data_IF_582955797955
#
_entry.id   IF_582955797955
#
_cell.length_a   1.000
_cell.length_b   1.000
_cell.length_c   1.000
_cell.angle_alpha   90.00
_cell.angle_beta   90.00
_cell.angle_gamma   90.00
#
_symmetry.space_group_name_H-M   'P 1'
#
loop_
_entity.id
_entity.type
_entity.pdbx_description
1 polymer ?
#
# COMPACT_ATOMS: atom_id res chain seq x y z
N UNK A 1 37.55 -8.13 -67.18
CA UNK A 1 38.76 -7.54 -67.96
C UNK A 1 38.50 -6.02 -66.24
N UNK A 2 39.64 -5.19 -65.99
CA UNK A 2 41.01 -5.12 -66.74
C UNK A 2 41.81 -5.16 -65.11
N UNK A 3 42.94 -6.28 -64.17
CA UNK A 3 44.19 -5.92 -63.73
C UNK A 3 44.73 -5.45 -64.76
N UNK A 4 46.10 -5.02 -64.29
CA UNK A 4 46.80 -5.26 -63.17
C UNK A 4 47.27 -3.71 -62.39
N UNK A 5 49.04 -3.10 -62.13
CA UNK A 5 49.96 -3.97 -62.12
C UNK A 5 50.65 -3.52 -60.74
N UNK A 6 51.82 -4.04 -60.76
CA UNK A 6 52.96 -4.46 -59.18
C UNK A 6 53.26 -2.74 -58.67
N UNK A 7 54.12 -3.06 -57.44
CA UNK A 7 54.99 -2.18 -56.97
C UNK A 7 55.80 -3.24 -55.67
N UNK A 8 57.15 -3.25 -55.89
CA UNK A 8 57.65 -4.27 -54.94
C UNK A 8 58.15 -4.41 -53.93
N UNK A 9 58.18 -5.21 -52.63
CA UNK A 9 58.99 -5.48 -51.69
C UNK A 9 60.46 -4.17 -51.02
N UNK A 10 60.18 -4.99 -49.36
CA UNK A 10 60.91 -5.78 -49.11
C UNK A 10 60.77 -6.21 -47.55
N UNK A 11 61.27 -7.33 -47.27
CA UNK A 11 61.10 -8.17 -46.03
C UNK A 11 61.65 -7.28 -44.86
N UNK A 12 61.47 -7.56 -43.96
CA UNK A 12 62.22 -7.81 -42.35
C UNK A 12 61.25 -8.28 -41.50
N UNK A 13 61.93 -9.80 -41.05
CA UNK A 13 60.34 -10.48 -39.95
C UNK A 13 61.34 -10.78 -38.72
N UNK A 14 60.32 -9.91 -37.49
CA UNK A 14 61.27 -10.27 -36.17
C UNK A 14 59.92 -10.61 -35.52
N UNK A 15 59.64 -11.63 -35.00
CA UNK A 15 58.86 -12.11 -34.13
C UNK A 15 58.45 -11.35 -32.71
N UNK A 16 57.76 -11.09 -32.40
CA UNK A 16 56.70 -10.17 -30.56
C UNK A 16 55.56 -10.04 -30.60
N UNK A 17 55.22 -10.94 -29.56
CA UNK A 17 54.29 -11.86 -29.16
C UNK A 17 53.59 -10.78 -28.33
N UNK A 18 52.18 -10.56 -28.11
CA UNK A 18 51.22 -10.00 -26.70
C UNK A 18 51.13 -9.02 -26.34
N UNK A 19 50.27 -7.90 -26.68
CA UNK A 19 50.21 -6.80 -26.53
C UNK A 19 48.56 -6.86 -25.67
N UNK A 20 48.63 -7.10 -24.69
CA UNK A 20 47.34 -6.93 -23.83
C UNK A 20 46.54 -5.50 -23.86
N UNK A 21 44.95 -5.06 -24.54
CA UNK A 21 44.03 -4.21 -24.45
C UNK A 21 43.41 -4.14 -22.92
N UNK A 22 44.60 -3.88 -22.02
CA UNK A 22 43.56 -2.81 -20.90
C UNK A 22 42.72 -1.86 -20.93
N UNK A 23 41.90 -2.17 -19.83
CA UNK A 23 40.55 -1.64 -19.67
C UNK A 23 40.79 -0.66 -18.71
N UNK A 24 40.78 0.54 -19.51
CA UNK A 24 41.23 2.28 -18.47
C UNK A 24 39.62 2.19 -17.35
N UNK A 25 39.92 1.84 -16.58
CA UNK A 25 39.06 2.33 -15.70
C UNK A 25 38.76 3.47 -15.16
N UNK A 26 37.49 4.17 -15.74
CA UNK A 26 37.33 5.40 -15.36
C UNK A 26 37.94 6.29 -13.77
N UNK A 27 38.27 7.23 -14.01
CA UNK A 27 39.12 7.84 -12.74
C UNK A 27 37.45 8.31 -12.36
N UNK A 28 37.25 7.93 -11.64
CA UNK A 28 35.92 8.37 -10.49
C UNK A 28 36.25 9.56 -9.66
N UNK A 29 35.60 10.67 -10.11
CA UNK A 29 35.63 12.11 -10.07
C UNK A 29 35.17 12.60 -8.79
N UNK A 30 35.56 12.54 -8.03
CA UNK A 30 34.86 12.48 -6.20
C UNK A 30 33.89 13.02 -6.05
N UNK A 31 33.77 14.49 -6.79
CA UNK A 31 32.58 15.80 -6.74
C UNK A 31 31.92 15.62 -8.38
N UNK A 32 31.65 14.59 -8.84
CA UNK A 32 30.99 14.40 -9.90
C UNK A 32 29.57 14.17 -9.02
N UNK A 33 28.27 14.73 -10.11
CA UNK A 33 26.84 13.82 -9.34
C UNK A 33 26.38 12.82 -9.04
N UNK A 34 27.18 12.07 -9.89
CA UNK A 34 26.58 10.64 -9.68
C UNK A 34 28.01 10.24 -8.50
N UNK A 35 28.87 10.42 -8.37
CA UNK A 35 29.82 9.81 -6.96
C UNK A 35 29.10 10.38 -5.56
N UNK A 36 28.03 11.94 -5.39
CA UNK A 36 27.48 12.44 -4.77
C UNK A 36 26.46 11.52 -4.27
N UNK A 37 25.40 11.03 -5.64
CA UNK A 37 24.02 10.50 -5.66
C UNK A 37 24.75 8.83 -4.87
N UNK A 38 25.64 8.47 -5.41
CA UNK A 38 26.40 7.13 -4.83
C UNK A 38 26.86 6.94 -3.59
N UNK A 39 27.23 8.37 -2.87
CA UNK A 39 27.54 8.39 -1.26
C UNK A 39 25.77 8.24 -0.69
N UNK A 40 25.41 9.28 -0.83
CA UNK A 40 23.83 9.50 -0.37
C UNK A 40 23.34 8.19 -0.51
N UNK A 41 22.60 7.58 -1.58
CA UNK A 41 22.50 6.04 -1.40
C UNK A 41 23.01 4.95 -0.63
N UNK A 42 24.12 5.11 -0.51
CA UNK A 42 25.01 3.81 0.02
C UNK A 42 24.69 4.47 1.72
N UNK A 43 24.89 5.99 2.04
CA UNK A 43 24.77 6.08 3.19
C UNK A 43 23.47 5.86 3.71
N UNK A 44 22.18 6.35 2.88
CA UNK A 44 20.90 5.93 3.38
C UNK A 44 20.75 4.47 3.76
N UNK A 45 21.09 3.55 2.79
CA UNK A 45 21.01 2.28 2.91
C UNK A 45 21.57 1.62 4.66
N UNK A 46 22.87 2.18 4.53
CA UNK A 46 23.35 1.62 5.87
C UNK A 46 22.55 2.32 6.79
N UNK A 47 22.40 3.66 6.78
CA UNK A 47 21.31 3.99 8.15
C UNK A 47 20.22 3.41 8.55
N UNK A 48 19.57 2.65 7.33
CA UNK A 48 18.45 2.26 7.30
C UNK A 48 18.54 0.85 8.19
N UNK A 49 20.42 0.00 7.79
CA UNK A 49 20.20 -1.03 8.73
C UNK A 49 20.43 -2.27 7.33
N UNK A 50 20.62 -1.62 6.31
CA UNK A 50 20.35 -2.67 5.35
C UNK A 50 22.43 -3.33 5.16
N UNK A 51 22.47 -4.60 5.22
CA UNK A 51 23.50 -5.41 5.05
C UNK A 51 23.41 -5.56 3.30
N UNK A 52 24.60 -6.39 3.30
CA UNK A 52 25.01 -7.18 1.46
C UNK A 52 25.43 -8.45 2.14
N UNK A 53 24.61 -9.66 1.46
CA UNK A 53 25.08 -10.71 1.85
C UNK A 53 26.74 -10.93 0.71
N UNK A 54 26.88 -12.65 0.65
CA UNK A 54 28.25 -12.92 -0.28
C UNK A 54 27.66 -12.66 -1.82
N UNK A 55 26.92 -12.64 -2.40
CA UNK A 55 25.82 -12.80 -3.60
C UNK A 55 26.27 -10.72 -3.82
N UNK A 56 25.93 -10.05 -2.93
CA UNK A 56 26.51 -8.46 -3.14
C UNK A 56 24.64 -8.16 -2.89
N UNK A 57 23.67 -8.94 -2.20
CA UNK A 57 22.41 -8.10 -2.16
C UNK A 57 21.84 -7.59 -1.49
N UNK A 58 20.68 -6.55 -1.42
CA UNK A 58 20.47 -6.30 -0.21
C UNK A 58 19.83 -7.43 1.01
N UNK A 59 20.64 -7.38 2.28
CA UNK A 59 19.63 -8.24 3.30
C UNK A 59 19.26 -7.21 4.51
N UNK A 60 18.06 -7.65 4.95
CA UNK A 60 17.32 -6.81 6.20
C UNK A 60 17.85 -6.38 7.09
N UNK A 61 18.06 -5.33 8.11
CA UNK A 61 18.89 -5.56 9.29
C UNK A 61 17.75 -6.24 10.18
N UNK A 62 16.91 -7.48 9.51
CA UNK A 62 16.29 -8.57 10.72
C UNK A 62 14.66 -8.28 10.16
N UNK A 63 13.94 -9.50 10.79
CA UNK A 63 12.80 -9.52 10.69
C UNK A 63 11.98 -9.32 11.22
N UNK A 64 10.24 -8.89 11.32
CA UNK A 64 9.86 -8.56 12.32
C UNK A 64 9.35 -7.02 11.98
N UNK A 65 8.04 -6.49 12.99
CA UNK A 65 7.09 -5.46 13.05
C UNK A 65 8.08 -3.84 12.87
N UNK A 66 8.34 -4.31 14.28
CA UNK A 66 9.45 -3.14 14.57
C UNK A 66 10.41 -2.89 13.36
N UNK A 67 10.90 -3.62 12.71
CA UNK A 67 12.16 -3.13 12.08
C UNK A 67 10.99 -2.49 10.45
N UNK A 68 10.06 -3.15 10.39
CA UNK A 68 9.23 -2.31 9.35
C UNK A 68 8.82 -0.83 9.70
N UNK A 69 8.44 -1.16 11.26
CA UNK A 69 8.03 0.56 11.57
C UNK A 69 9.51 1.84 11.49
N UNK A 70 10.37 0.63 11.79
CA UNK A 70 11.73 1.73 11.90
C UNK A 70 11.96 2.23 10.04
N UNK A 71 11.74 1.12 9.35
CA UNK A 71 12.54 1.66 7.45
C UNK A 71 11.12 2.91 7.76
N UNK A 72 9.78 3.03 7.73
CA UNK A 72 8.60 3.49 8.07
C UNK A 72 8.90 4.96 8.70
N UNK A 73 9.67 5.39 9.60
CA UNK A 73 9.90 6.32 10.57
C UNK A 73 10.21 7.86 9.70
N UNK A 74 10.84 7.62 8.62
CA UNK A 74 11.35 8.60 7.81
C UNK A 74 10.44 9.56 6.83
N UNK A 75 9.73 8.36 6.05
CA UNK A 75 8.39 8.78 5.57
C UNK A 75 7.14 9.38 6.31
N UNK A 76 7.24 8.54 8.24
CA UNK A 76 6.13 8.89 8.63
C UNK A 76 6.57 10.75 9.25
N UNK A 77 7.52 10.68 9.38
CA UNK A 77 7.72 12.43 10.00
C UNK A 77 7.96 13.31 8.95
N UNK A 78 8.58 13.13 7.29
CA UNK A 78 7.58 13.67 6.30
C UNK A 78 6.56 13.84 6.21
N UNK A 79 5.77 12.96 6.14
CA UNK A 79 4.40 13.08 6.30
C UNK A 79 3.54 14.00 7.31
N UNK A 80 4.71 14.59 8.13
CA UNK A 80 3.54 14.94 9.65
C UNK A 80 3.99 16.14 9.72
N UNK A 81 5.24 16.54 8.90
CA UNK A 81 5.39 18.01 9.03
C UNK A 81 4.64 18.53 7.87
N UNK A 82 4.49 17.70 6.39
CA UNK A 82 3.46 17.98 5.51
C UNK A 82 2.34 18.25 5.98
N UNK A 83 2.14 17.94 7.10
CA UNK A 83 0.41 18.08 7.50
C UNK A 83 0.31 18.77 8.81
N UNK A 84 1.14 19.61 9.12
CA UNK A 84 1.56 20.36 10.65
C UNK A 84 0.17 21.85 10.24
N UNK A 85 0.29 22.11 9.18
CA UNK A 85 -0.40 23.57 9.18
C UNK A 85 -2.09 22.66 9.05
N UNK A 86 -2.17 21.45 8.61
CA UNK A 86 -3.96 21.08 8.26
C UNK A 86 -3.99 20.31 9.36
N UNK A 87 -3.19 19.79 10.31
CA UNK A 87 -3.70 19.45 11.74
C UNK A 87 -4.00 20.58 12.42
N UNK A 88 -3.34 22.07 12.73
CA UNK A 88 -3.39 23.38 13.78
C UNK A 88 -5.32 23.49 13.28
N UNK A 89 -5.08 23.81 12.01
CA UNK A 89 -6.51 23.67 11.32
C UNK A 89 -7.67 22.79 11.75
N UNK A 90 -7.36 21.67 11.36
CA UNK A 90 -8.50 20.53 11.05
C UNK A 90 -8.92 19.79 12.38
N UNK A 91 -7.70 19.29 13.13
CA UNK A 91 -7.56 18.86 14.89
C UNK A 91 -8.48 19.60 15.68
N UNK A 92 -8.42 20.83 16.17
CA UNK A 92 -9.79 21.16 17.12
C UNK A 92 -11.02 20.57 15.93
N UNK A 93 -11.27 20.96 15.00
CA UNK A 93 -12.42 20.75 14.89
C UNK A 93 -13.14 19.32 14.36
N UNK A 94 -12.23 18.40 13.96
CA UNK A 94 -12.32 17.00 14.37
C UNK A 94 -11.93 16.41 15.40
N UNK A 95 -11.42 16.20 16.03
CA UNK A 95 -11.34 15.98 17.99
C UNK A 95 -12.35 15.49 18.22
N UNK A 96 -13.56 16.23 18.77
CA UNK A 96 -15.06 15.84 19.26
C UNK A 96 -15.73 14.83 18.34
N UNK A 97 -15.34 14.21 17.60
CA UNK A 97 -15.92 13.17 17.10
C UNK A 97 -15.24 12.20 16.87
N UNK A 98 -14.06 12.02 17.46
CA UNK A 98 -13.41 10.82 18.50
C UNK A 98 -14.09 10.08 19.30
N UNK A 99 -14.17 8.71 19.72
CA UNK A 99 -14.52 8.72 20.72
C UNK A 99 -13.70 8.43 22.23
N UNK A 100 -14.11 9.30 23.55
CA UNK A 100 -13.61 8.25 24.73
C UNK A 100 -13.96 7.20 24.71
N UNK A 101 -12.99 6.46 25.94
CA UNK A 101 -13.46 4.84 26.01
C UNK A 101 -14.45 4.81 26.88
N UNK A 102 -14.50 6.06 28.32
CA UNK A 102 -15.55 5.90 29.04
C UNK A 102 -17.00 5.94 28.19
N UNK A 103 -17.68 6.97 27.58
CA UNK A 103 -18.53 6.83 26.86
C UNK A 103 -18.98 5.98 25.63
N UNK A 104 -18.50 4.67 25.91
CA UNK A 104 -18.71 3.54 25.17
C UNK A 104 -19.48 2.61 25.92
N UNK A 105 -20.79 2.29 25.21
CA UNK A 105 -21.40 0.91 25.18
C UNK A 105 -21.32 -0.14 24.53
N UNK A 106 -20.57 -0.80 24.65
CA UNK A 106 -20.38 -1.81 23.72
C UNK A 106 -21.57 -2.42 22.99
N UNK A 107 -22.79 -3.24 23.62
CA UNK A 107 -23.79 -3.55 22.92
C UNK A 107 -24.50 -2.39 22.40
N UNK A 108 -23.99 -0.66 22.46
CA UNK A 108 -25.20 -0.01 21.60
C UNK A 108 -24.11 0.21 20.01
N UNK A 109 -23.01 -0.30 20.22
CA UNK A 109 -22.32 0.22 18.90
C UNK A 109 -22.91 -0.22 17.53
N UNK A 110 -23.19 0.65 16.68
CA UNK A 110 -24.07 0.67 15.44
C UNK A 110 -23.39 1.44 14.35
N UNK A 111 -22.77 0.62 13.42
CA UNK A 111 -22.20 0.89 12.43
C UNK A 111 -22.21 0.96 10.98
N UNK A 112 -22.12 2.39 10.65
CA UNK A 112 -22.57 2.77 9.59
C UNK A 112 -21.95 3.38 8.18
N UNK A 113 -21.82 3.31 7.37
CA UNK A 113 -20.45 3.90 6.12
C UNK A 113 -21.28 5.51 5.98
N UNK A 114 -20.48 6.29 5.99
CA UNK A 114 -20.36 7.92 5.94
C UNK A 114 -19.71 8.13 4.51
N UNK A 115 -20.16 8.21 3.25
CA UNK A 115 -19.59 8.48 2.29
C UNK A 115 -18.26 9.84 2.46
N UNK A 116 -17.34 9.79 2.10
CA UNK A 116 -16.35 11.37 2.00
C UNK A 116 -16.12 12.01 0.97
N UNK A 117 -16.40 12.94 0.87
CA UNK A 117 -16.49 14.19 -0.22
C UNK A 117 -15.49 14.64 -0.31
N UNK A 118 -15.13 15.50 -1.36
CA UNK A 118 -13.85 16.31 -0.88
C UNK A 118 -14.45 17.87 -0.53
N UNK A 119 -13.64 18.36 0.69
CA UNK A 119 -13.65 19.79 0.77
C UNK A 119 -14.51 19.50 2.08
N UNK A 120 -15.14 18.73 2.55
CA UNK A 120 -16.29 18.87 3.52
C UNK A 120 -15.20 17.83 5.04
N UNK A 121 -16.37 18.23 6.52
CA UNK A 121 -15.57 17.97 7.44
C UNK A 121 -15.35 16.49 7.62
N UNK A 122 -16.12 15.33 6.79
CA UNK A 122 -15.62 13.96 7.07
C UNK A 122 -14.03 13.71 6.03
N UNK A 123 -13.34 14.75 5.10
CA UNK A 123 -12.59 14.41 4.48
C UNK A 123 -11.54 15.25 5.83
N UNK A 124 -11.48 16.12 6.49
CA UNK A 124 -10.61 16.37 7.61
C UNK A 124 -10.56 15.41 8.52
N UNK A 125 -11.92 14.89 9.18
CA UNK A 125 -11.63 13.90 9.84
C UNK A 125 -11.26 12.18 9.38
N UNK A 126 -11.18 11.89 7.95
CA UNK A 126 -10.89 10.83 7.32
C UNK A 126 -9.25 11.27 7.52
N UNK A 127 -8.74 12.45 7.02
CA UNK A 127 -6.95 12.22 6.97
C UNK A 127 -6.60 12.61 8.19
N UNK A 128 -7.44 13.60 9.30
CA UNK A 128 -6.87 13.01 10.66
C UNK A 128 -6.62 11.67 11.36
N UNK A 129 -7.59 10.87 10.87
CA UNK A 129 -7.40 8.96 11.27
C UNK A 129 -6.51 8.61 10.56
N UNK A 130 -6.12 8.84 9.01
CA UNK A 130 -4.83 8.50 8.88
C UNK A 130 -3.90 8.53 8.86
N UNK A 131 -3.60 9.79 9.93
CA UNK A 131 -2.35 10.08 10.42
C UNK A 131 -2.08 9.68 12.12
N UNK A 132 -3.16 9.02 12.66
CA UNK A 132 -2.90 8.05 13.93
C UNK A 132 -2.11 6.86 13.54
N UNK A 133 -2.20 6.32 12.36
CA UNK A 133 -2.01 4.68 11.70
C UNK A 133 0.02 4.36 11.93
N UNK A 134 0.97 3.81 11.85
CA UNK A 134 2.16 3.86 11.85
C UNK A 134 2.76 3.49 10.57
N UNK A 135 1.19 3.10 9.64
CA UNK A 135 2.21 3.16 7.93
C UNK A 135 1.39 4.58 7.58
N UNK A 136 2.18 5.54 6.56
CA UNK A 136 1.61 6.49 5.79
C UNK A 136 0.90 5.91 4.32
N UNK A 137 -0.45 6.26 4.73
CA UNK A 137 -1.81 5.86 3.86
C UNK A 137 -1.19 6.83 2.42
N UNK A 138 -1.17 5.93 1.42
CA UNK A 138 -0.83 6.66 0.17
C UNK A 138 -1.58 7.79 -0.87
N UNK A 139 -1.84 8.77 -1.26
CA UNK A 139 -2.39 9.36 -2.11
C UNK A 139 -2.39 9.24 -3.54
N UNK A 140 -2.66 7.86 -3.86
CA UNK A 140 -2.50 7.98 -5.12
C UNK A 140 -3.77 7.84 -6.13
N UNK A 141 -4.06 8.19 -7.38
CA UNK A 141 -5.07 8.78 -8.19
C UNK A 141 -5.40 7.31 -8.68
N UNK A 142 -6.91 7.84 -9.39
CA UNK A 142 -7.66 6.45 -10.53
C UNK A 142 -8.86 6.60 -9.30
N UNK A 143 -9.83 5.71 -9.60
CA UNK A 143 -11.18 5.13 -8.77
C UNK A 143 -11.15 5.35 -7.56
N UNK A 144 -11.29 6.12 -6.57
CA UNK A 144 -11.18 6.22 -5.10
C UNK A 144 -13.24 6.62 -4.49
N UNK A 145 -13.05 5.44 -3.70
CA UNK A 145 -14.52 5.85 -2.57
C UNK A 145 -13.39 5.60 -1.29
N UNK A 146 -14.19 5.79 -0.19
CA UNK A 146 -13.77 6.77 0.87
C UNK A 146 -15.14 6.49 1.93
N UNK A 147 -14.61 6.45 3.49
CA UNK A 147 -16.15 6.25 4.13
C UNK A 147 -15.46 5.97 5.71
N UNK A 148 -15.77 7.27 6.10
CA UNK A 148 -15.86 7.07 7.75
C UNK A 148 -16.69 6.11 7.93
N UNK A 149 -16.23 5.25 8.84
CA UNK A 149 -17.48 3.88 9.76
C UNK A 149 -17.54 4.61 11.00
N UNK A 150 -18.62 5.00 10.77
CA UNK A 150 -19.51 6.02 11.89
C UNK A 150 -20.40 4.92 12.89
N UNK A 151 -19.81 5.05 14.42
CA UNK A 151 -21.13 4.75 14.96
C UNK A 151 -21.99 5.24 15.52
N UNK A 152 -23.40 5.00 15.16
CA UNK A 152 -24.68 6.09 15.30
C UNK A 152 -24.90 6.02 16.70
N UNK A 153 -24.62 4.75 17.71
CA UNK A 153 -25.16 4.48 18.85
C UNK A 153 -24.37 5.75 19.52
N UNK A 154 -23.24 6.65 19.29
CA UNK A 154 -22.40 7.34 20.33
C UNK A 154 -22.31 8.37 19.41
N UNK A 155 -22.32 8.64 17.86
CA UNK A 155 -22.26 9.80 16.98
C UNK A 155 -20.61 9.96 17.60
N UNK A 156 -19.81 8.63 16.93
CA UNK A 156 -18.10 9.12 17.07
C UNK A 156 -17.62 8.09 15.84
N UNK A 157 -16.58 8.67 15.08
CA UNK A 157 -15.45 8.21 14.09
C UNK A 157 -15.69 6.40 14.67
N UNK A 158 -15.89 5.56 14.46
CA UNK A 158 -15.18 3.81 14.65
C UNK A 158 -13.84 3.27 13.90
N UNK A 159 -13.97 4.42 12.58
CA UNK A 159 -13.00 3.39 11.93
C UNK A 159 -12.58 4.18 10.40
N UNK A 160 -12.24 3.83 9.59
CA UNK A 160 -12.49 4.23 7.84
C UNK A 160 -12.01 2.95 7.32
N UNK A 161 -12.80 3.04 6.10
CA UNK A 161 -12.45 2.52 4.37
C UNK A 161 -12.11 3.22 3.41
N UNK A 162 -11.06 2.86 2.71
CA UNK A 162 -10.73 3.66 1.80
C UNK A 162 -10.24 2.30 0.28
N UNK A 163 -10.82 2.57 -0.30
CA UNK A 163 -11.27 1.85 -1.87
C UNK A 163 -10.06 2.64 -2.58
N UNK A 164 -9.39 2.17 -3.32
CA UNK A 164 -9.27 2.47 -5.07
C UNK A 164 -8.68 1.87 -5.81
N UNK A 165 -8.10 1.94 -7.15
CA UNK A 165 -7.39 1.39 -7.87
C UNK A 165 -6.62 0.16 -7.41
N UNK A 166 -6.69 -1.05 -8.07
CA UNK A 166 -5.61 -2.14 -7.48
C UNK A 166 -4.28 -2.08 -7.46
N UNK A 167 -3.43 -2.58 -7.11
CA UNK A 167 -1.93 -2.54 -7.61
C UNK A 167 -1.64 -3.46 -9.05
N UNK A 168 -1.47 -2.82 -9.95
CA UNK A 168 -1.37 -3.42 -11.30
C UNK A 168 -0.71 -4.59 -11.55
N UNK A 169 0.35 -4.91 -11.27
CA UNK A 169 1.06 -6.28 -11.05
C UNK A 169 1.24 -7.05 -9.67
N UNK A 170 0.08 -8.09 -9.42
CA UNK A 170 -0.02 -8.49 -8.17
C UNK A 170 -0.04 -10.26 -8.50
N UNK A 171 1.02 -10.87 -8.63
CA UNK A 171 0.84 -12.32 -9.43
C UNK A 171 0.41 -13.00 -8.06
N UNK A 172 0.07 -12.84 -6.76
CA UNK A 172 -0.54 -13.88 -6.28
C UNK A 172 -2.60 -13.78 -6.37
N UNK A 173 -2.91 -12.53 -7.18
CA UNK A 173 -4.16 -12.45 -7.63
C UNK A 173 -4.39 -13.16 -8.54
N UNK A 174 -3.17 -12.82 -9.91
CA UNK A 174 -3.19 -13.09 -11.05
C UNK A 174 -3.19 -14.58 -11.16
N UNK A 175 -2.61 -15.10 -10.39
CA UNK A 175 -2.72 -16.99 -10.36
C UNK A 175 -3.58 -17.71 -9.84
N UNK A 176 -4.65 -16.83 -8.81
CA UNK A 176 -5.91 -17.59 -8.13
C UNK A 176 -6.55 -17.42 -9.48
N UNK A 177 -6.93 -16.08 -9.74
CA UNK A 177 -7.83 -15.81 -11.22
C UNK A 177 -7.18 -16.84 -12.57
N UNK A 178 -5.93 -17.14 -12.75
CA UNK A 178 -5.82 -17.55 -14.13
C UNK A 178 -5.42 -16.60 -15.01
N UNK A 179 -5.28 -15.32 -14.54
CA UNK A 179 -5.10 -14.43 -15.42
C UNK A 179 -3.40 -14.26 -16.34
N UNK A 180 -3.34 -14.22 -17.31
CA UNK A 180 -2.29 -13.84 -17.99
C UNK A 180 -2.28 -11.83 -18.16
N UNK A 181 -1.65 -11.73 -18.68
CA UNK A 181 -0.91 -9.76 -18.70
C UNK A 181 -2.33 -9.43 -19.50
N UNK A 182 -2.89 -9.78 -19.99
CA UNK A 182 -4.08 -9.01 -21.36
C UNK A 182 -4.70 -9.38 -20.46
N UNK A 183 -5.35 -10.41 -19.50
CA UNK A 183 -6.60 -10.75 -19.62
C UNK A 183 -6.73 -9.52 -18.11
N UNK A 184 -5.95 -9.18 -17.06
CA UNK A 184 -5.31 -8.21 -16.42
C UNK A 184 -5.91 -6.96 -16.89
N UNK A 185 -5.20 -6.64 -17.92
CA UNK A 185 -5.41 -5.25 -18.23
C UNK A 185 -6.58 -4.92 -18.98
N UNK A 186 -7.63 -5.93 -19.33
CA UNK A 186 -8.70 -5.95 -19.61
C UNK A 186 -9.71 -5.73 -18.01
N UNK A 187 -9.82 -7.09 -16.99
CA UNK A 187 -10.23 -7.68 -16.05
C UNK A 187 -10.36 -6.53 -14.94
N UNK A 188 -9.27 -6.08 -14.56
CA UNK A 188 -8.77 -5.16 -13.18
C UNK A 188 -9.97 -4.61 -13.17
N UNK A 189 -10.90 -3.95 -14.11
CA UNK A 189 -11.64 -2.72 -13.26
C UNK A 189 -12.67 -3.34 -12.59
N UNK A 190 -12.88 -4.88 -12.58
CA UNK A 190 -13.88 -5.73 -11.56
C UNK A 190 -13.42 -5.59 -10.16
N UNK A 191 -12.44 -5.22 -9.81
CA UNK A 191 -11.07 -5.21 -8.12
C UNK A 191 -10.91 -3.97 -8.06
N UNK A 192 -10.71 -4.02 -6.40
CA UNK A 192 -10.49 -2.53 -5.82
C UNK A 192 -9.78 -3.01 -4.31
N UNK A 193 -8.40 -2.21 -4.37
CA UNK A 193 -7.20 -2.20 -3.41
C UNK A 193 -8.19 -1.98 -1.87
N UNK A 194 -8.34 -2.21 -0.43
CA UNK A 194 -8.50 -1.58 0.05
C UNK A 194 -7.01 -1.22 0.91
N UNK A 195 -6.68 -0.03 0.56
CA UNK A 195 -5.77 0.66 1.16
C UNK A 195 -5.17 1.09 2.32
N UNK A 196 -6.73 1.90 2.77
CA UNK A 196 -6.40 2.15 4.33
C UNK A 196 -7.80 1.39 4.53
N UNK A 197 -7.56 0.61 5.94
CA UNK A 197 -8.88 0.25 5.95
C UNK A 197 -8.44 -0.06 8.36
N UNK A 198 -9.51 -0.02 8.92
CA UNK A 198 -9.44 -0.25 10.22
C UNK A 198 -10.27 0.47 11.14
N UNK A 199 -10.07 0.33 12.34
CA UNK A 199 -10.58 1.16 13.37
C UNK A 199 -9.79 2.16 14.08
N UNK A 200 -10.41 3.44 14.16
CA UNK A 200 -9.80 4.07 15.43
C UNK A 200 -9.77 3.90 17.34
N UNK A 201 -8.86 4.09 17.77
CA UNK A 201 -9.14 4.53 19.38
C UNK A 201 -10.36 4.50 19.26
N UNK A 202 -11.25 4.48 20.44
CA UNK A 202 -10.80 3.07 21.51
C UNK A 202 -11.62 1.70 20.32
N UNK A 203 -12.43 2.07 19.42
CA UNK A 203 -12.60 1.26 18.48
C UNK A 203 -11.87 -0.25 18.60
N UNK A 204 -10.34 0.06 18.01
CA UNK A 204 -9.40 -0.85 17.75
C UNK A 204 -9.44 -1.27 19.07
N UNK A 205 -9.06 -1.43 20.05
CA UNK A 205 -9.13 -1.80 21.23
C UNK A 205 -10.10 -3.09 21.54
N UNK A 206 -11.24 -2.73 20.91
CA UNK A 206 -12.80 -3.62 21.09
C UNK A 206 -12.34 -4.35 20.07
N UNK A 207 -11.41 -5.11 19.04
CA UNK A 207 -11.16 -5.46 17.97
C UNK A 207 -12.49 -4.81 16.70
N UNK A 208 -12.51 -3.85 17.02
CA UNK A 208 -13.76 -2.79 15.89
C UNK A 208 -12.92 -3.25 14.27
N UNK A 209 -11.15 -3.14 14.58
CA UNK A 209 -11.34 -3.24 12.97
C UNK A 209 -11.30 -4.48 12.44
N UNK A 210 -12.23 -5.28 13.05
CA UNK A 210 -12.59 -6.70 12.13
C UNK A 210 -14.00 -6.45 11.59
N UNK A 211 -14.90 -5.72 12.46
CA UNK A 211 -16.11 -5.49 12.31
C UNK A 211 -15.85 -4.57 11.16
N UNK A 212 -14.78 -3.44 10.85
CA UNK A 212 -14.75 -2.38 9.66
C UNK A 212 -14.26 -3.23 9.03
N UNK A 213 -13.00 -4.31 8.71
CA UNK A 213 -13.05 -5.35 7.56
C UNK A 213 -14.24 -6.12 7.13
N UNK A 214 -15.10 -6.41 7.60
CA UNK A 214 -15.72 -7.12 7.06
C UNK A 214 -17.22 -6.14 6.10
N UNK A 215 -17.34 -4.42 6.93
CA UNK A 215 -17.84 -3.57 6.24
C UNK A 215 -18.22 -3.87 4.44
N UNK A 216 -16.50 -3.72 4.14
CA UNK A 216 -16.19 -3.99 2.84
C UNK A 216 -17.16 -5.41 1.52
N UNK A 217 -17.59 -6.09 2.32
CA UNK A 217 -18.39 -7.02 1.84
C UNK A 217 -20.17 -6.82 1.93
N UNK A 218 -20.37 -5.37 1.59
CA UNK A 218 -21.57 -5.11 2.45
C UNK A 218 -21.84 -4.70 0.61
N UNK A 219 -23.63 -4.41 0.78
CA UNK A 219 -24.51 -4.37 -0.40
C UNK A 219 -24.22 -2.62 -0.72
N UNK A 220 -23.86 -1.95 0.55
CA UNK A 220 -23.96 -0.61 0.11
C UNK A 220 -22.58 -0.42 -0.83
N UNK A 221 -21.48 -1.04 -0.42
CA UNK A 221 -20.25 -1.05 -1.04
C UNK A 221 -20.13 -1.29 -2.59
N UNK A 222 -21.25 -2.38 -2.90
CA UNK A 222 -21.26 -2.89 -4.16
C UNK A 222 -22.42 -1.52 -4.94
N UNK A 223 -23.27 -1.61 -4.44
CA UNK A 223 -24.02 -0.58 -4.97
C UNK A 223 -23.57 0.61 -5.28
N UNK A 224 -23.08 1.82 -4.29
CA UNK A 224 -22.00 2.93 -4.76
C UNK A 224 -21.02 2.59 -5.62
N UNK A 225 -20.58 1.61 -5.72
CA UNK A 225 -19.16 1.01 -6.46
C UNK A 225 -19.84 1.20 -8.28
N UNK A 226 -21.23 0.66 -8.12
CA UNK A 226 -21.85 0.70 -9.30
C UNK A 226 -22.67 1.65 -9.68
N UNK A 227 -23.06 2.60 -8.57
CA UNK A 227 -23.29 4.18 -9.18
C UNK A 227 -22.09 5.07 -9.48
N UNK A 228 -21.27 4.86 -8.51
CA UNK A 228 -19.92 5.93 -9.50
C UNK A 228 -18.72 5.20 -10.99
N UNK A 229 -18.78 4.24 -10.59
CA UNK A 229 -18.17 3.44 -11.75
C UNK A 229 -18.66 2.58 -12.85
N UNK A 230 -20.31 2.16 -12.42
CA UNK A 230 -20.67 1.10 -13.30
C UNK A 230 -20.83 1.49 -14.79
N UNK A 231 -21.35 2.72 -15.32
CA UNK A 231 -21.82 3.04 -16.37
C UNK A 231 -20.16 3.82 -17.00
N UNK A 232 -18.94 3.90 -16.39
CA UNK A 232 -17.69 4.63 -16.33
C UNK A 232 -17.30 4.40 -18.39
N UNK A 233 -16.92 5.30 -18.84
CA UNK A 233 -16.10 4.79 -19.96
C UNK A 233 -14.64 5.25 -19.65
N UNK A 234 -13.55 4.41 -19.71
CA UNK A 234 -12.04 3.82 -19.18
C UNK A 234 -11.52 5.06 -19.82
N UNK A 235 -10.65 6.16 -19.12
CA UNK A 235 -10.37 7.87 -19.84
C UNK A 235 -9.10 7.12 -20.85
N UNK A 236 -8.67 5.99 -20.61
CA UNK A 236 -7.01 5.61 -21.62
C UNK A 236 -8.21 4.43 -22.66
N UNK A 237 -9.03 3.80 -22.55
CA UNK A 237 -9.04 2.74 -23.48
C UNK A 237 -10.46 3.45 -24.29
N UNK A 238 -11.32 4.06 -23.99
CA UNK A 238 -12.18 5.00 -24.75
C UNK A 238 -13.54 4.00 -24.31
N UNK A 239 -13.54 3.05 -24.16
CA UNK A 239 -14.75 1.93 -23.58
C UNK A 239 -15.48 1.77 -22.57
N UNK A 240 -16.78 1.98 -22.67
CA UNK A 240 -17.52 1.61 -21.51
C UNK A 240 -17.26 0.54 -21.27
N UNK A 241 -17.04 0.29 -19.75
CA UNK A 241 -16.60 -0.74 -18.93
C UNK A 241 -17.36 -1.82 -18.58
N UNK A 242 -18.81 -1.16 -18.12
CA UNK A 242 -19.89 -1.93 -17.08
C UNK A 242 -19.38 -2.76 -16.08
N UNK A 243 -18.85 -2.00 -15.24
CA UNK A 243 -17.88 -2.19 -14.39
C UNK A 243 -19.11 -2.89 -13.20
N UNK A 244 -18.64 -3.96 -12.81
CA UNK A 244 -19.69 -4.59 -11.11
C UNK A 244 -17.70 -4.69 -10.31
N UNK A 245 -18.35 -4.17 -8.99
CA UNK A 245 -17.32 -4.76 -8.06
C UNK A 245 -17.25 -5.67 -7.37
N UNK A 246 -16.34 -7.29 -8.38
CA UNK A 246 -16.35 -8.20 -7.94
C UNK A 246 -16.02 -8.99 -6.79
N UNK A 247 -14.90 -8.28 -6.73
CA UNK A 247 -13.91 -8.81 -5.19
C UNK A 247 -13.01 -7.14 -5.15
N UNK A 248 -12.91 -7.32 -3.40
CA UNK A 248 -12.00 -6.03 -2.87
C UNK A 248 -10.30 -7.18 -2.35
N UNK A 249 -9.16 -6.49 -2.95
CA UNK A 249 -8.06 -6.91 -2.51
C UNK A 249 -7.50 -6.36 -1.09
N UNK A 250 -6.63 -6.55 -0.54
CA UNK A 250 -6.16 -6.21 0.93
C UNK A 250 -4.76 -6.65 0.69
N UNK A 251 -3.58 -6.03 1.59
CA UNK A 251 -2.20 -6.52 1.63
C UNK A 251 -1.86 -6.06 2.45
N UNK A 252 -1.37 -6.66 3.79
CA UNK A 252 -0.79 -6.36 5.15
C UNK A 252 0.07 -5.42 5.22
N UNK A 253 0.18 -4.34 6.12
CA UNK A 253 1.07 -3.38 5.51
C UNK A 253 2.72 -3.78 6.56
N UNK A 254 2.76 -4.25 7.70
CA UNK A 254 3.57 -5.08 8.24
C UNK A 254 4.07 -6.78 8.28
N UNK A 255 4.00 -6.96 6.84
CA UNK A 255 3.70 -8.97 7.13
C UNK A 255 2.70 -9.06 7.71
N UNK A 256 2.60 -10.28 8.19
CA UNK A 256 1.52 -11.44 8.52
C UNK A 256 0.07 -10.48 9.53
N UNK A 257 -1.10 -9.98 8.91
CA UNK A 257 -2.04 -8.98 9.45
C UNK A 257 -2.87 -10.16 11.08
N UNK A 258 -3.28 -9.54 11.73
CA UNK A 258 -3.98 -10.64 12.66
C UNK A 258 -5.57 -10.10 12.77
N UNK A 259 -5.60 -8.81 11.68
CA UNK A 259 -7.26 -8.10 11.53
C UNK A 259 -7.61 -9.57 10.56
N UNK A 260 -7.02 -9.22 9.53
CA UNK A 260 -7.95 -10.65 8.47
C UNK A 260 -8.19 -11.58 8.84
N UNK A 261 -7.44 -11.96 9.95
CA UNK A 261 -7.49 -13.66 9.83
C UNK A 261 -8.85 -14.08 10.65
N UNK A 262 -9.49 -15.05 10.30
CA UNK A 262 -10.29 -15.56 11.11
C UNK A 262 -11.60 -14.34 11.01
N UNK A 263 -12.30 -13.55 9.70
CA UNK A 263 -13.30 -12.73 9.77
C UNK A 263 -14.59 -13.85 9.21
N UNK A 264 -15.09 -14.40 10.08
CA UNK A 264 -15.96 -15.50 9.40
C UNK A 264 -17.60 -14.81 10.38
N UNK A 265 -18.47 -14.37 9.85
CA UNK A 265 -19.95 -13.94 9.90
C UNK A 265 -20.80 -15.01 9.79
N UNK A 266 -21.93 -15.59 10.47
CA UNK A 266 -22.63 -16.58 10.34
C UNK A 266 -22.09 -17.73 9.05
N UNK A 267 -21.18 -18.40 9.56
CA UNK A 267 -20.87 -19.36 8.59
C UNK A 267 -19.99 -18.49 6.89
N UNK A 268 -19.74 -17.63 6.98
CA UNK A 268 -19.52 -16.62 5.88
C UNK A 268 -17.85 -16.26 6.07
N UNK A 269 -17.12 -16.71 5.37
CA UNK A 269 -16.05 -15.80 5.33
C UNK A 269 -15.48 -14.61 4.45
N UNK A 270 -15.76 -13.29 5.39
CA UNK A 270 -15.12 -11.96 4.74
C UNK A 270 -13.72 -11.77 3.99
N UNK A 271 -13.03 -12.54 4.53
CA UNK A 271 -11.63 -12.67 3.89
C UNK A 271 -10.58 -13.81 4.10
N UNK A 272 -10.13 -14.30 2.73
CA UNK A 272 -9.46 -15.46 2.70
C UNK A 272 -8.25 -14.81 2.19
N UNK A 273 -7.03 -15.17 3.06
CA UNK A 273 -5.76 -15.05 2.69
C UNK A 273 -5.06 -15.89 1.21
N UNK A 274 -4.67 -15.47 0.49
CA UNK A 274 -4.60 -15.79 -0.95
C UNK A 274 -3.01 -15.97 -1.33
N UNK A 275 -1.85 -15.49 -0.30
CA UNK A 275 -0.97 -15.52 -0.26
C UNK A 275 0.29 -14.45 0.19
N UNK A 276 1.13 -14.39 -0.41
CA UNK A 276 2.36 -13.45 -0.07
C UNK A 276 3.10 -12.68 -1.17
N UNK A 277 3.10 -11.38 -1.25
CA UNK A 277 4.20 -10.72 -2.03
C UNK A 277 5.34 -10.58 -2.22
N UNK A 278 6.64 -11.18 -3.01
CA UNK A 278 7.88 -11.37 -3.05
C UNK A 278 8.19 -10.00 -2.36
N UNK A 279 8.41 -9.53 -1.99
CA UNK A 279 8.81 -7.55 -1.50
C UNK A 279 9.38 -7.06 -2.53
N UNK A 280 8.50 -6.93 -3.21
CA UNK A 280 9.71 -6.03 -4.23
C UNK A 280 8.79 -4.29 -4.09
N UNK A 281 9.57 -3.21 -4.17
CA UNK A 281 9.02 -1.79 -3.67
C UNK A 281 10.11 -0.74 -3.40
N UNK A 282 9.78 0.48 -3.48
CA UNK A 282 10.67 1.90 -3.27
C UNK A 282 10.75 2.94 -1.84
N UNK A 283 9.66 1.68 -0.88
CA UNK A 283 9.56 2.72 0.21
C UNK A 283 10.75 3.06 0.93
N UNK A 284 11.69 2.35 1.05
CA UNK A 284 13.33 2.94 1.22
C UNK A 284 13.61 3.47 0.91
N UNK A 285 13.56 4.35 -0.30
CA UNK A 285 13.75 5.64 -1.08
C UNK A 285 12.90 6.65 -0.95
N UNK A 286 13.42 7.20 0.14
CA UNK A 286 12.81 8.96 0.37
C UNK A 286 12.60 9.69 -1.04
N UNK A 287 12.04 11.19 -0.58
CA UNK A 287 11.35 11.60 -1.59
C UNK A 287 12.76 12.46 -2.20
N UNK A 288 13.22 13.02 -1.18
CA UNK A 288 14.80 13.65 -1.48
C UNK A 288 15.91 12.88 -2.40
N UNK A 289 15.43 11.67 -2.04
CA UNK A 289 16.80 11.09 -2.74
C UNK A 289 16.14 10.16 -4.68
N UNK A 290 14.68 10.31 -3.95
CA UNK A 290 14.25 10.04 -5.57
C UNK A 290 14.04 11.26 -6.23
N UNK A 291 14.36 12.23 -5.67
CA UNK A 291 14.25 13.65 -6.90
C UNK A 291 15.80 13.89 -7.04
N UNK A 292 16.51 13.17 -6.62
CA UNK A 292 17.99 13.35 -6.79
C UNK A 292 18.02 12.22 -8.05
N UNK A 293 17.54 10.97 -8.09
CA UNK A 293 18.21 10.29 -9.12
C UNK A 293 17.27 10.68 -10.26
N UNK A 294 16.04 11.38 -10.27
CA UNK A 294 15.43 12.10 -11.32
C UNK A 294 16.35 13.20 -11.77
N UNK A 295 16.74 14.22 -11.35
CA UNK A 295 17.81 15.17 -11.75
C UNK A 295 18.76 14.43 -12.53
N UNK A 296 19.89 13.68 -11.76
CA UNK A 296 20.79 12.44 -12.25
C UNK A 296 20.17 12.22 -13.86
N UNK A 297 18.57 11.31 -13.77
CA UNK A 297 18.20 10.83 -15.48
C UNK A 297 18.29 11.82 -16.43
N UNK A 298 17.40 13.42 -15.89
CA UNK A 298 17.45 14.36 -16.94
C UNK A 298 18.67 14.65 -17.27
N UNK A 299 19.93 14.88 -16.85
CA UNK A 299 21.44 15.32 -16.94
C UNK A 299 21.66 14.12 -18.44
N UNK A 300 21.20 12.78 -17.93
CA UNK A 300 21.70 11.91 -18.85
C UNK A 300 20.44 12.09 -20.50
N UNK A 301 19.41 12.76 -20.25
CA UNK A 301 18.27 13.18 -21.31
C UNK A 301 17.37 11.63 -21.53
N UNK A 302 17.65 11.12 -20.00
CA UNK A 302 16.92 9.35 -19.46
C UNK A 302 14.97 9.71 -19.76
N UNK A 303 14.28 9.35 -20.30
CA UNK A 303 12.77 9.24 -20.84
C UNK A 303 12.19 9.38 -19.56
N UNK A 304 12.76 8.07 -18.66
CA UNK A 304 11.98 8.44 -17.48
C UNK A 304 11.96 8.94 -16.24
N UNK A 305 13.16 9.86 -16.19
CA UNK A 305 13.12 10.84 -15.50
C UNK A 305 11.64 12.40 -15.37
N UNK A 306 10.78 11.96 -16.20
CA UNK A 306 9.79 12.73 -16.76
C UNK A 306 8.38 11.58 -17.10
N UNK A 307 8.44 10.90 -17.75
CA UNK A 307 7.22 9.84 -17.68
C UNK A 307 6.56 9.47 -16.75
N UNK A 308 5.72 10.35 -15.76
CA UNK A 308 5.20 10.06 -15.02
C UNK A 308 3.49 10.92 -15.20
N UNK A 309 3.26 10.97 -16.33
CA UNK A 309 1.81 11.66 -16.40
C UNK A 309 0.82 10.44 -17.15
N UNK A 310 -0.52 10.74 -16.48
CA UNK A 310 -1.41 9.87 -16.88
C UNK A 310 -1.58 9.18 -18.23
N UNK A 311 -1.73 7.45 -18.42
CA UNK A 311 -1.01 6.99 -19.45
C UNK A 311 -0.01 6.25 -19.63
N UNK A 312 0.65 6.88 -18.79
CA UNK A 312 2.26 6.47 -18.79
C UNK A 312 2.61 5.27 -18.01
N UNK A 313 1.76 4.47 -17.80
CA UNK A 313 1.89 3.22 -17.01
C UNK A 313 2.14 3.48 -16.13
N UNK A 314 1.26 2.25 -14.96
CA UNK A 314 1.56 2.31 -13.28
C UNK A 314 3.43 1.89 -13.34
N UNK A 315 3.18 2.45 -11.95
CA UNK A 315 4.86 1.95 -11.22
C UNK A 315 5.85 3.61 -11.80
N UNK A 316 5.35 4.13 -12.26
CA UNK A 316 6.46 5.51 -13.06
C UNK A 316 7.68 5.26 -11.97
N UNK A 317 7.21 5.61 -11.17
CA UNK A 317 8.26 5.51 -9.56
C UNK A 317 9.42 4.37 -9.29
N UNK A 318 9.01 3.88 -9.70
CA UNK A 318 9.78 2.09 -9.58
C UNK A 318 10.82 2.06 -11.02
N UNK A 319 9.89 2.38 -11.90
CA UNK A 319 10.87 2.40 -13.24
C UNK A 319 12.19 3.60 -13.23
N UNK A 320 11.96 4.42 -12.69
CA UNK A 320 12.61 5.66 -12.85
C UNK A 320 13.78 5.24 -11.86
N UNK A 321 13.28 4.76 -11.02
CA UNK A 321 14.05 4.42 -9.88
C UNK A 321 15.43 3.13 -10.27
N UNK A 322 14.58 2.25 -11.37
CA UNK A 322 15.42 0.91 -11.73
C UNK A 322 16.79 1.58 -13.04
N UNK A 323 16.01 2.86 -13.58
CA UNK A 323 16.82 3.39 -14.98
C UNK A 323 17.52 4.28 -13.61
N UNK A 324 17.69 4.84 -12.98
CA UNK A 324 18.52 5.50 -12.32
C UNK A 324 19.78 4.30 -11.69
N UNK A 325 19.09 3.34 -10.92
CA UNK A 325 20.52 2.43 -9.98
C UNK A 325 21.23 1.74 -11.02
N UNK A 326 20.33 1.63 -12.42
CA UNK A 326 21.11 0.88 -14.00
C UNK A 326 22.08 1.89 -14.29
N UNK A 327 21.77 3.29 -14.12
CA UNK A 327 22.78 4.23 -15.25
C UNK A 327 23.88 4.49 -13.51
N UNK A 328 23.71 4.15 -12.52
CA UNK A 328 24.79 4.06 -11.38
C UNK A 328 25.89 2.65 -11.77
N UNK A 329 25.05 1.60 -12.53
CA UNK A 329 26.12 0.84 -11.84
C UNK A 329 26.04 0.32 -10.48
N UNK A 330 24.14 -0.03 -10.16
CA UNK A 330 23.96 -0.28 -8.78
C UNK A 330 23.09 -1.35 -9.22
N UNK A 331 23.26 -2.60 -8.22
CA UNK A 331 21.87 -3.75 -8.27
C UNK A 331 20.59 -3.70 -8.25
N UNK A 332 19.75 -3.90 -8.91
CA UNK A 332 18.29 -3.37 -9.05
C UNK A 332 17.49 -4.31 -7.75
N UNK A 333 18.53 -5.77 -7.28
CA UNK A 333 17.63 -5.94 -5.91
C UNK A 333 17.85 -5.68 -4.80
N UNK A 334 18.00 -3.98 -4.73
CA UNK A 334 17.99 -3.48 -3.79
C UNK A 334 16.35 -2.88 -3.83
N UNK A 335 15.48 -3.20 -4.59
CA UNK A 335 14.52 -3.10 -4.87
C UNK A 335 13.59 -4.05 -4.30
N UNK A 336 14.06 -5.54 -3.76
CA UNK A 336 13.89 -6.52 -3.39
C UNK A 336 14.03 -6.29 -1.47
N UNK A 337 13.28 -5.76 -1.51
CA UNK A 337 13.62 -4.80 -0.13
C UNK A 337 13.25 -6.07 1.29
N UNK A 338 12.43 -7.55 0.81
CA UNK A 338 12.38 -8.64 1.37
C UNK A 338 11.11 -9.03 2.81
N UNK A 339 10.62 -7.92 2.65
CA UNK A 339 9.39 -7.66 3.41
C UNK A 339 8.20 -8.34 2.47
N UNK A 340 7.72 -9.64 3.22
CA UNK A 340 6.64 -10.54 1.97
C UNK A 340 5.61 -10.00 2.97
N UNK A 341 4.81 -9.27 2.40
CA UNK A 341 3.18 -8.87 2.71
C UNK A 341 2.40 -9.88 2.88
N UNK A 342 1.52 -10.06 3.50
CA UNK A 342 -0.09 -11.23 3.40
C UNK A 342 -0.82 -10.38 2.71
N UNK A 343 -1.88 -11.47 1.23
CA UNK A 343 -1.97 -11.01 0.48
C UNK A 343 -3.88 -11.46 0.80
N UNK A 344 -4.86 -10.71 0.81
CA UNK A 344 -6.27 -10.75 1.20
C UNK A 344 -7.18 -10.63 0.05
N UNK A 345 -8.35 -11.52 0.22
CA UNK A 345 -9.34 -11.24 -0.89
C UNK A 345 -10.60 -11.49 -0.13
N UNK A 346 -11.36 -10.14 -0.54
CA UNK A 346 -13.05 -10.06 -0.48
C UNK A 346 -13.68 -10.40 -1.39
N UNK A 347 -14.63 -11.29 -1.50
CA UNK A 347 -15.67 -11.99 -2.74
C UNK A 347 -16.84 -10.99 -2.63
N UNK A 348 -17.52 -10.30 -3.33
CA UNK A 348 -18.25 -9.74 -3.22
C UNK A 348 -19.68 -10.30 -4.14
N UNK A 349 -19.06 -11.33 -5.05
CA UNK A 349 -20.23 -12.16 -5.45
C UNK A 349 -19.54 -13.69 -5.54
N UNK A 350 -20.43 -14.25 -5.03
CA UNK A 350 -20.33 -16.24 -5.15
C UNK A 350 -19.08 -16.79 -6.17
N UNK A 351 -20.19 -16.00 -7.66
CA UNK A 351 -18.95 -16.24 -8.13
C UNK A 351 -18.00 -15.41 -9.06
N UNK A 352 -17.77 -15.19 -8.19
CA UNK A 352 -16.68 -13.52 -8.60
C UNK A 352 -15.47 -14.27 -9.11
N UNK A 353 -14.87 -15.44 -8.65
CA UNK A 353 -13.71 -15.16 -9.48
C UNK A 353 -13.76 -15.56 -10.83
N UNK A 354 -14.92 -16.74 -11.53
CA UNK A 354 -15.56 -16.93 -12.37
C UNK A 354 -15.83 -15.34 -13.61
N UNK A 355 -16.43 -14.93 -12.83
CA UNK A 355 -16.25 -13.20 -13.86
C UNK A 355 -15.40 -12.74 -14.32
N UNK A 356 -14.47 -12.37 -13.01
CA UNK A 356 -13.06 -12.59 -12.93
C UNK A 356 -12.34 -12.75 -14.50
N UNK A 357 -12.54 -14.18 -14.39
CA UNK A 357 -11.96 -15.01 -15.38
C UNK A 357 -12.70 -14.93 -16.40
N UNK A 358 -13.83 -14.64 -16.86
CA UNK A 358 -14.26 -15.12 -18.43
C UNK A 358 -14.52 -13.74 -18.45
N UNK A 359 -15.45 -12.88 -18.01
CA UNK A 359 -15.77 -11.30 -18.23
C UNK A 359 -17.45 -11.50 -18.77
N UNK A 360 -17.74 -12.63 -18.66
CA UNK A 360 -19.21 -13.09 -19.75
C UNK A 360 -20.40 -12.98 -18.66
N UNK A 361 -19.63 -13.48 -17.32
CA UNK A 361 -20.99 -13.53 -16.30
C UNK A 361 -21.76 -12.35 -15.32
N UNK A 362 -22.74 -12.10 -15.27
CA UNK A 362 -23.45 -11.50 -14.43
C UNK A 362 -22.65 -11.87 -12.83
N UNK A 363 -22.16 -11.04 -11.91
CA UNK A 363 -22.43 -10.92 -10.51
C UNK A 363 -23.00 -11.11 -9.61
N UNK A 364 -23.57 -12.67 -9.08
CA UNK A 364 -24.07 -13.03 -7.93
C UNK A 364 -23.96 -12.87 -6.40
N UNK A 365 -24.70 -11.51 -6.08
CA UNK A 365 -24.70 -10.94 -5.33
C UNK A 365 -25.58 -11.42 -4.01
N UNK A 366 -26.23 -12.34 -4.56
CA UNK A 366 -27.45 -12.92 -3.11
C UNK A 366 -26.58 -13.23 -2.05
N UNK A 367 -25.75 -13.48 -1.84
CA UNK A 367 -25.04 -13.77 -0.51
C UNK A 367 -24.49 -12.23 0.24
N UNK A 368 -24.69 -11.02 -0.75
CA UNK A 368 -24.26 -9.94 0.10
C UNK A 368 -25.26 -9.13 1.13
N UNK A 369 -24.66 -8.83 2.45
CA UNK A 369 -25.76 -8.22 3.59
C UNK A 369 -25.97 -6.80 3.60
N UNK A 370 -26.32 -6.22 4.45
CA UNK A 370 -26.43 -4.91 4.71
C UNK A 370 -25.47 -4.45 5.75
N UNK A 371 -25.02 -3.30 5.58
CA UNK A 371 -24.14 -2.47 6.93
C UNK A 371 -24.31 -2.72 7.90
N UNK A 372 -25.94 -3.11 8.16
CA UNK A 372 -26.29 -2.83 9.27
C UNK A 372 -26.06 -4.49 10.21
N UNK A 373 -26.78 -5.29 9.12
CA UNK A 373 -26.86 -6.69 9.56
C UNK A 373 -25.16 -7.37 9.77
N UNK A 374 -24.34 -6.83 8.76
CA UNK A 374 -22.63 -7.00 9.10
C UNK A 374 -22.31 -6.40 10.61
N UNK A 375 -22.65 -5.08 10.77
CA UNK A 375 -22.52 -4.62 12.18
C UNK A 375 -23.02 -5.14 13.40
N UNK A 376 -24.38 -5.69 13.31
CA UNK A 376 -24.96 -6.59 14.69
C UNK A 376 -24.21 -7.44 14.69
N UNK A 377 -23.79 -8.42 14.09
CA UNK A 377 -22.75 -9.82 13.66
C UNK A 377 -21.68 -9.32 13.93
N UNK A 378 -21.10 -8.88 13.49
CA UNK A 378 -19.64 -8.09 14.14
C UNK A 378 -19.28 -7.42 15.69
N UNK A 379 -20.49 -6.82 15.69
CA UNK A 379 -20.87 -6.16 17.27
C UNK A 379 -20.53 -7.88 18.35
N UNK A 380 -21.56 -8.16 17.82
CA UNK A 380 -22.08 -9.68 19.10
C UNK A 380 -20.91 -10.62 18.88
N UNK A 381 -20.34 -11.09 17.81
CA UNK A 381 -18.95 -11.97 17.83
C UNK A 381 -17.69 -11.13 18.09
N UNK A 382 -17.54 -9.63 18.27
CA UNK A 382 -16.64 -9.32 18.50
C UNK A 382 -16.26 -8.19 19.52
N UNK A 383 -17.23 -6.89 19.69
CA UNK A 383 -16.97 -6.16 20.25
C UNK A 383 -17.48 -5.90 21.34
N UNK A 384 -18.63 -6.60 22.04
CA UNK A 384 -19.28 -7.04 22.86
C UNK A 384 -18.10 -8.31 24.04
N UNK A 385 -18.10 -9.90 23.50
CA UNK A 385 -17.08 -10.17 23.94
C UNK A 385 -16.13 -9.82 24.34
N UNK A 386 -14.84 -9.15 23.64
CA UNK A 386 -13.76 -8.20 23.74
C UNK A 386 -13.89 -7.52 24.95
N UNK A 387 -15.17 -6.31 24.95
CA UNK A 387 -15.64 -5.55 26.42
C UNK A 387 -15.23 -6.56 27.92
N UNK A 388 -16.40 -7.29 27.71
CA UNK A 388 -16.52 -8.39 29.13
C UNK A 388 -15.71 -8.82 29.41
N UNK A 389 -14.57 -9.47 28.19
CA UNK A 389 -13.37 -10.00 28.75
C UNK A 389 -12.25 -9.67 29.38
N UNK A 390 -12.40 -7.96 29.18
CA UNK A 390 -11.38 -6.83 30.27
C UNK A 390 -10.20 -7.37 29.74
N UNK A 391 -9.71 -7.76 29.27
CA UNK A 391 -8.08 -8.23 28.64
C UNK A 391 -7.40 -6.62 28.31
N UNK A 392 -8.46 -5.58 27.84
CA UNK A 392 -7.10 -3.88 27.63
C UNK A 392 -8.33 -3.47 28.00
N UNK A 393 -8.08 -2.41 29.07
CA UNK A 393 -8.58 -1.40 29.65
C UNK A 393 -8.80 0.13 28.63
N UNK A 394 -10.16 -0.43 27.62
CA UNK A 394 -10.52 0.62 26.46
C UNK A 394 -10.74 1.58 27.30
N UNK A 395 -11.96 1.46 28.38
CA UNK A 395 -12.02 2.76 29.51
C UNK A 395 -11.50 3.98 29.74
N UNK A 396 -10.28 3.83 29.86
CA UNK A 396 -8.97 4.74 30.36
C UNK A 396 -8.52 5.53 29.17
N UNK A 397 -8.80 5.39 27.95
CA UNK A 397 -8.83 5.88 26.62
C UNK A 397 -9.33 6.95 26.68
N UNK A 398 -8.69 8.50 26.29
CA UNK A 398 -9.24 9.94 26.51
C UNK A 398 -8.42 10.31 24.57
N UNK A 399 -9.90 11.33 24.06
CA UNK A 399 -9.83 11.49 22.75
C UNK A 399 -8.39 12.42 21.99
N UNK A 400 -8.31 13.41 23.64
CA UNK A 400 -7.22 14.17 23.73
C UNK A 400 -5.66 13.48 23.51
N UNK A 401 -5.87 11.87 23.44
CA UNK A 401 -4.96 11.48 23.27
C UNK A 401 -4.18 11.12 22.09
N UNK A 402 -5.42 11.60 21.41
CA UNK A 402 -4.82 11.88 19.69
C UNK A 402 -4.25 12.49 19.12
N UNK A 403 -3.96 13.35 19.82
CA UNK A 403 -2.74 14.86 19.44
C UNK A 403 -2.00 13.88 19.87
N UNK A 404 -1.31 13.15 20.62
CA UNK A 404 0.05 12.31 21.24
C UNK A 404 -0.01 11.40 20.30
N UNK A 405 -0.46 10.31 19.49
CA UNK A 405 -0.56 9.44 19.34
C UNK A 405 -0.32 9.59 17.68
N UNK A 406 -0.77 10.81 17.03
CA UNK A 406 -0.27 11.53 15.56
C UNK A 406 1.04 11.78 15.95
N UNK A 407 1.77 12.32 16.75
CA UNK A 407 2.90 12.82 17.13
C UNK A 407 3.89 11.94 17.52
N UNK A 408 3.37 10.04 17.73
CA UNK A 408 4.51 9.41 18.10
C UNK A 408 5.05 9.76 19.69
N UNK A 409 4.22 10.22 20.51
CA UNK A 409 4.45 10.23 21.51
C UNK A 409 3.72 9.31 22.92
N UNK A 410 2.88 8.39 22.36
CA UNK A 410 2.46 7.67 23.42
C UNK A 410 2.03 5.90 22.55
N UNK A 411 2.35 5.25 22.99
CA UNK A 411 1.65 4.10 22.39
C UNK A 411 0.59 3.15 22.80
N UNK A 412 -0.28 2.58 21.66
CA UNK A 412 -1.56 2.16 21.98
C UNK A 412 -1.54 1.05 22.85
N UNK A 413 -2.20 1.00 24.09
CA UNK A 413 -2.36 0.14 25.10
C UNK A 413 -2.23 -1.58 24.23
N UNK A 414 -1.57 -2.64 24.34
CA UNK A 414 -1.41 -3.87 24.28
C UNK A 414 -2.72 -4.53 25.45
N UNK A 415 -3.29 -5.86 24.64
CA UNK A 415 -3.46 -6.55 25.57
C UNK A 415 -2.39 -7.49 26.74
N UNK A 416 -2.90 -7.29 27.80
CA UNK A 416 -2.12 -8.41 28.27
C UNK A 416 -2.66 -9.74 28.56
N UNK A 417 -2.09 -10.39 27.86
CA UNK A 417 -2.45 -12.02 28.12
C UNK A 417 -2.65 -12.33 28.91
N UNK A 418 -3.58 -12.84 29.00
CA UNK A 418 -4.44 -13.59 31.06
C UNK A 418 -3.36 -14.49 31.00
N UNK A 419 -2.41 -14.42 31.98
CA UNK A 419 -2.06 -15.78 32.53
C UNK A 419 -2.91 -16.95 32.56
N UNK A 420 -3.14 -17.84 31.40
CA UNK A 420 -4.06 -19.27 31.41
C UNK A 420 -2.85 -20.17 32.02
N UNK A 421 -3.51 -20.21 33.04
CA UNK A 421 -2.67 -21.58 33.91
C UNK A 421 -3.51 -23.20 32.93
#
# INVERSE_FOLDING_TARGET
>A
MFLPVHGAVWHSVVTGIGGGLGFMGGIARPFSQEAELKRALRSHLHNLGFTKDEAGDLVLPGAGKEVIRKLHRGQRRERLVSSQCFLERALPRTLPHFADGNELEPRAITLALRPVLSGTIEADIFRVATLTWSVPVSVGFGRRMRYLVWDEGHDRLAGIIALGDPVYNLSVRDNLIDWTVHDRAQRLVGILDAYALGAVPPYNLLLGGKAVACLIRSREIFEDFRRAYGGTVGVISGKAKGANLVAVTTTSSMGRSSVYNRLRLEGTDYFESIGFTEGWGHFHITDALFERMRLFLRERNHAYADKHKFGEGPNWRLRTIRAALSALNFNENILRHGIKREVFISKLASNALEVLRTGAEAPDICGLRTVTEISDLARDRWLVPRAERGEIDYRAWQRDMIPKLIKGRIEMPRATLAQTG
#
